data_IF_179784720064
#
_entry.id   IF_179784720064
#
_cell.length_a   1.000
_cell.length_b   1.000
_cell.length_c   1.000
_cell.angle_alpha   90.00
_cell.angle_beta   90.00
_cell.angle_gamma   90.00
#
_symmetry.space_group_name_H-M   'P 1'
#
loop_
_entity.id
_entity.type
_entity.pdbx_description
1 polymer ?
#
# COMPACT_ATOMS: atom_id res chain seq x y z
N UNK A 1 7.14 4.20 28.86
CA UNK A 1 6.75 3.97 27.68
C UNK A 1 5.29 3.69 26.67
N UNK A 2 5.33 5.00 26.19
CA UNK A 2 4.37 5.31 25.57
C UNK A 2 3.74 4.26 24.32
N UNK A 3 3.29 4.07 24.75
CA UNK A 3 1.96 2.65 23.52
C UNK A 3 1.69 4.19 23.34
N UNK A 4 1.59 4.42 22.02
CA UNK A 4 1.46 5.54 21.22
C UNK A 4 -0.27 5.58 21.10
N UNK A 5 -0.87 6.33 22.05
CA UNK A 5 -2.22 6.35 22.15
C UNK A 5 -2.76 6.33 20.57
N UNK A 6 -3.72 5.43 19.91
CA UNK A 6 -4.24 5.71 18.84
C UNK A 6 -5.27 7.22 18.91
N UNK A 7 -4.73 7.92 19.96
CA UNK A 7 -6.36 8.90 19.72
C UNK A 7 -5.37 10.05 19.49
N UNK A 8 -3.83 10.10 19.02
CA UNK A 8 -3.59 11.53 18.20
C UNK A 8 -2.70 10.92 17.04
N UNK A 9 -3.27 9.87 16.05
CA UNK A 9 -2.78 9.63 14.96
C UNK A 9 -4.02 10.18 13.84
N UNK A 10 -3.21 11.17 13.02
CA UNK A 10 -3.90 11.69 11.84
C UNK A 10 -4.89 10.62 11.24
N UNK A 11 -5.84 10.97 10.80
CA UNK A 11 -7.29 10.18 10.17
C UNK A 11 -6.10 9.88 8.84
N UNK A 12 -5.66 10.34 7.72
CA UNK A 12 -4.73 9.93 6.42
C UNK A 12 -3.91 9.10 7.26
N UNK A 13 -2.55 9.12 8.32
CA UNK A 13 -2.06 8.45 8.30
C UNK A 13 -2.36 6.77 9.05
N UNK A 14 -3.71 6.59 9.66
CA UNK A 14 -5.34 5.76 10.04
C UNK A 14 -5.17 4.94 8.68
N UNK A 15 -5.65 5.64 7.73
CA UNK A 15 -6.52 4.98 6.46
C UNK A 15 -5.05 4.35 5.19
N UNK A 16 -3.82 5.25 5.59
CA UNK A 16 -2.73 4.99 5.32
C UNK A 16 -1.95 3.47 5.55
N UNK A 17 -2.36 2.90 6.71
CA UNK A 17 -2.02 1.85 7.08
C UNK A 17 -2.79 0.53 6.61
N UNK A 18 -4.71 1.34 6.84
CA UNK A 18 -5.26 0.37 6.26
C UNK A 18 -4.24 -0.51 4.74
N UNK A 19 -4.84 0.65 3.92
CA UNK A 19 -4.36 0.48 2.69
C UNK A 19 -3.09 0.01 2.24
N UNK A 20 -1.96 -0.12 3.14
CA UNK A 20 -0.58 -0.69 3.15
C UNK A 20 -1.01 -2.08 3.61
N UNK A 21 -1.38 -2.30 4.39
CA UNK A 21 -2.20 -3.58 5.09
C UNK A 21 -2.34 -4.58 4.30
N UNK A 22 -3.73 -4.39 3.70
CA UNK A 22 -4.92 -4.84 3.02
C UNK A 22 -4.54 -4.78 1.53
N UNK A 23 -4.25 -3.95 0.61
CA UNK A 23 -3.25 -3.47 -1.08
C UNK A 23 -2.43 -3.96 -0.98
N UNK A 24 -1.08 -2.58 -0.77
CA UNK A 24 -0.17 -2.84 -1.17
C UNK A 24 1.19 -3.93 -0.49
N UNK A 25 0.24 -5.02 0.54
CA UNK A 25 1.47 -5.93 1.03
C UNK A 25 0.96 -7.03 0.30
N UNK A 26 -0.55 -7.53 0.25
CA UNK A 26 -0.81 -8.27 -0.92
C UNK A 26 -0.44 -8.95 -2.50
N UNK A 27 -0.29 -6.92 -2.44
CA UNK A 27 0.45 -6.88 -4.33
C UNK A 27 1.89 -6.94 -4.13
N UNK A 28 2.50 -6.78 -2.97
CA UNK A 28 4.02 -6.93 -2.88
C UNK A 28 4.28 -8.57 -3.24
N UNK A 29 3.76 -9.35 -2.52
CA UNK A 29 3.57 -10.63 -2.15
C UNK A 29 3.28 -11.38 -3.23
N UNK A 30 2.28 -10.99 -4.03
CA UNK A 30 1.81 -11.54 -5.07
C UNK A 30 2.99 -11.62 -6.62
N UNK A 31 3.79 -9.73 -6.43
CA UNK A 31 4.72 -10.06 -7.41
C UNK A 31 5.83 -10.90 -6.79
N UNK A 32 6.03 -10.80 -5.83
CA UNK A 32 7.86 -11.98 -5.93
C UNK A 32 6.76 -13.18 -5.98
N UNK A 33 6.00 -13.56 -5.59
CA UNK A 33 5.39 -15.05 -6.29
C UNK A 33 5.99 -15.57 -7.50
N UNK A 34 4.96 -14.59 -8.26
CA UNK A 34 5.26 -14.12 -9.45
C UNK A 34 6.40 -14.33 -10.34
N UNK A 35 7.88 -13.52 -9.66
CA UNK A 35 9.15 -13.68 -10.02
C UNK A 35 9.28 -15.27 -9.90
N UNK A 36 9.30 -15.25 -8.52
CA UNK A 36 9.48 -16.53 -8.53
C UNK A 36 9.65 -18.24 -9.13
N UNK A 37 8.21 -17.39 -9.70
CA UNK A 37 7.72 -18.52 -11.04
C UNK A 37 8.12 -18.39 -12.52
N UNK A 38 8.74 -17.13 -12.49
CA UNK A 38 9.28 -16.56 -13.69
C UNK A 38 8.26 -16.02 -14.29
N UNK A 39 6.93 -15.89 -13.94
CA UNK A 39 6.14 -15.01 -14.53
C UNK A 39 6.05 -13.88 -14.56
N UNK A 40 7.14 -13.24 -15.03
CA UNK A 40 7.76 -11.92 -14.66
C UNK A 40 6.65 -10.59 -15.37
N UNK A 41 6.12 -10.86 -16.37
CA UNK A 41 4.45 -9.61 -16.55
C UNK A 41 3.87 -9.54 -15.66
N UNK A 42 3.69 -10.85 -15.00
CA UNK A 42 2.52 -10.81 -14.29
C UNK A 42 2.61 -10.10 -12.68
N UNK A 43 4.46 -10.49 -12.66
CA UNK A 43 4.98 -9.93 -11.23
C UNK A 43 4.96 -8.02 -11.35
N UNK A 44 5.89 -7.67 -12.50
CA UNK A 44 5.52 -6.25 -12.94
C UNK A 44 4.17 -5.85 -12.87
N UNK A 45 3.31 -6.55 -13.12
CA UNK A 45 1.60 -5.67 -13.34
C UNK A 45 1.25 -5.57 -12.07
N UNK A 46 1.48 -6.48 -10.97
CA UNK A 46 1.28 -6.54 -9.45
C UNK A 46 2.13 -5.18 -9.26
N UNK A 47 3.62 -4.65 -9.28
CA UNK A 47 3.75 -3.76 -8.49
C UNK A 47 3.14 -2.63 -9.14
N UNK A 48 3.13 -2.55 -10.50
CA UNK A 48 2.65 -1.34 -11.06
C UNK A 48 1.02 -1.10 -10.36
N UNK A 49 0.42 -1.77 -10.35
CA UNK A 49 -0.78 -1.98 -9.24
C UNK A 49 -0.59 -1.24 -8.21
N UNK A 50 0.00 -2.22 -7.26
CA UNK A 50 0.68 -1.74 -5.68
C UNK A 50 1.24 0.01 -5.84
N UNK A 51 1.72 0.38 -6.62
CA UNK A 51 2.27 1.86 -6.73
C UNK A 51 1.40 2.72 -7.12
N UNK A 52 0.16 2.19 -8.10
CA UNK A 52 -0.89 3.00 -9.13
C UNK A 52 -1.81 3.71 -7.41
N UNK A 53 -2.21 2.33 -7.01
CA UNK A 53 -3.08 2.60 -5.79
C UNK A 53 -2.34 3.78 -4.41
N UNK A 54 -1.16 3.63 -4.17
CA UNK A 54 -0.21 4.67 -4.02
C UNK A 54 -0.76 6.01 -4.00
N UNK A 55 -0.13 6.06 -5.16
CA UNK A 55 -0.11 7.69 -6.58
C UNK A 55 -1.44 8.10 -6.09
N UNK A 56 -2.88 7.08 -5.94
CA UNK A 56 -4.14 7.75 -6.14
C UNK A 56 -4.19 8.05 -4.63
N UNK A 57 -3.81 6.83 -3.82
CA UNK A 57 -4.50 7.83 -2.40
C UNK A 57 -3.45 8.91 -2.10
N UNK A 58 -2.40 9.12 -2.52
CA UNK A 58 -1.55 10.19 -1.93
C UNK A 58 -2.18 11.44 -2.87
N UNK A 59 -2.56 11.21 -3.55
CA UNK A 59 -3.27 12.29 -4.70
C UNK A 59 -4.68 12.84 -4.03
N UNK A 60 -5.20 11.90 -3.69
CA UNK A 60 -7.04 12.00 -2.88
C UNK A 60 -6.38 12.89 -1.26
N UNK A 61 -5.53 12.20 -0.97
CA UNK A 61 -5.03 13.20 0.47
C UNK A 61 -4.49 14.15 0.41
N UNK A 62 -3.77 14.40 -0.91
CA UNK A 62 -3.12 15.86 -1.14
C UNK A 62 -4.03 16.94 -1.31
N UNK A 63 -5.43 16.20 -2.07
CA UNK A 63 -6.18 16.90 -2.59
C UNK A 63 -7.40 17.39 -1.40
N UNK A 64 -7.79 16.65 -0.50
CA UNK A 64 -8.76 16.70 0.42
C UNK A 64 -8.07 17.27 1.97
N UNK A 65 -6.85 16.96 2.48
CA UNK A 65 -6.51 17.75 3.29
C UNK A 65 -4.80 18.83 3.30
#
# INVERSE_FOLDING_TARGET
>A
MNLLGTADISLPFYVMLFLFSFIIVPLVSLSVFNFSQARRKQGVSFLIAGFGFFMIFRAVTQFLF
#
